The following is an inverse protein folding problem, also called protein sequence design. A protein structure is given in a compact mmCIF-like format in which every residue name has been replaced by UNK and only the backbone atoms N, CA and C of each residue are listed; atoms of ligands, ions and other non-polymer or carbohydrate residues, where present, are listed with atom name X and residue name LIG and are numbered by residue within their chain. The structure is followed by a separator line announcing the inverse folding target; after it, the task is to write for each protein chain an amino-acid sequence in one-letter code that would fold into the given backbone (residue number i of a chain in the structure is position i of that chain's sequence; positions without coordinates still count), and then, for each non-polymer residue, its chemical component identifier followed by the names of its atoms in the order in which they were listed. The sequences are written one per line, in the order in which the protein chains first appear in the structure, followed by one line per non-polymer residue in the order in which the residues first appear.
data_IF_190509788900
#
_entry.id   IF_190509788900
#
_cell.length_a   1.000
_cell.length_b   1.000
_cell.length_c   1.000
_cell.angle_alpha   90.00
_cell.angle_beta   90.00
_cell.angle_gamma   90.00
#
_symmetry.space_group_name_H-M   'P 1'
#
loop_
_entity.id
_entity.type
_entity.pdbx_description
1 polymer ?
#
# COMPACT_ATOMS: atom_id res chain seq x y z
N UNK A 1 4.88 -23.20 2.95
CA UNK A 1 5.36 -23.11 4.70
C UNK A 1 6.38 -23.36 4.98
N UNK A 2 7.12 -22.13 5.64
CA UNK A 2 8.32 -21.94 6.81
C UNK A 2 8.30 -21.38 7.77
N UNK A 3 9.37 -22.06 8.91
CA UNK A 3 8.84 -21.95 10.09
C UNK A 3 10.44 -21.26 10.26
N UNK A 4 10.36 -20.32 10.95
CA UNK A 4 11.20 -19.19 11.27
C UNK A 4 11.29 -19.08 13.00
N UNK A 5 12.65 -18.38 13.63
CA UNK A 5 13.23 -18.24 14.86
C UNK A 5 13.50 -19.69 15.66
N UNK A 6 13.95 -19.58 16.43
CA UNK A 6 14.48 -21.02 17.40
C UNK A 6 13.71 -21.22 18.87
N UNK A 7 13.41 -22.23 18.79
CA UNK A 7 12.99 -22.18 20.50
C UNK A 7 13.59 -21.74 21.22
N UNK A 8 14.81 -21.07 21.08
CA UNK A 8 15.39 -20.27 22.54
C UNK A 8 15.05 -19.06 22.56
N UNK A 9 14.56 -18.25 21.50
CA UNK A 9 13.63 -16.77 21.31
C UNK A 9 13.07 -16.61 22.28
N UNK A 10 13.24 -15.12 22.21
CA UNK A 10 11.87 -14.52 23.36
C UNK A 10 11.10 -14.07 22.43
N UNK A 11 10.82 -13.94 21.58
CA UNK A 11 9.64 -12.73 20.22
C UNK A 11 10.61 -13.15 18.87
N UNK A 12 8.95 -13.51 17.78
CA UNK A 12 9.30 -12.55 16.67
C UNK A 12 8.68 -11.76 16.05
N UNK A 13 9.50 -11.07 15.21
CA UNK A 13 8.62 -9.71 14.46
C UNK A 13 8.68 -10.19 12.98
N UNK A 14 7.65 -9.91 13.08
CA UNK A 14 7.58 -10.22 11.41
C UNK A 14 6.94 -8.70 10.59
N UNK A 15 7.37 -8.56 9.30
CA UNK A 15 7.08 -6.94 9.08
C UNK A 15 6.75 -7.49 7.18
N UNK A 16 5.72 -6.72 7.28
CA UNK A 16 4.97 -7.38 5.63
C UNK A 16 4.69 -6.18 4.97
N UNK A 17 4.68 -6.09 3.80
CA UNK A 17 4.18 -4.74 3.27
C UNK A 17 3.34 -5.03 1.45
N UNK A 18 2.23 -4.46 1.75
CA UNK A 18 1.68 -4.64 0.46
C UNK A 18 2.16 -3.44 -0.91
N UNK A 19 2.35 -3.78 -1.99
CA UNK A 19 2.49 -3.22 -2.74
C UNK A 19 1.81 -1.65 -2.88
N UNK A 20 2.22 -0.71 -2.49
CA UNK A 20 1.99 0.63 -2.99
C UNK A 20 1.65 1.58 -1.38
N UNK A 21 2.26 0.79 -0.27
CA UNK A 21 1.60 1.08 0.95
C UNK A 21 2.52 1.13 2.08
N UNK A 22 2.61 1.38 3.13
CA UNK A 22 3.44 1.44 4.15
C UNK A 22 3.98 -0.10 4.93
N UNK A 23 4.78 -0.11 5.53
CA UNK A 23 5.04 -1.95 6.11
C UNK A 23 4.26 -1.61 7.45
N UNK A 24 3.75 -2.69 7.58
CA UNK A 24 3.02 -3.38 8.74
C UNK A 24 4.13 -4.19 9.90
N UNK A 25 3.59 -4.07 10.91
CA UNK A 25 4.49 -4.86 11.88
C UNK A 25 3.31 -5.70 13.09
N UNK A 26 4.04 -7.01 13.00
CA UNK A 26 3.40 -8.24 14.46
C UNK A 26 4.72 -8.36 14.75
N UNK A 27 4.16 -8.53 16.30
CA UNK A 27 5.15 -8.98 17.10
C UNK A 27 4.43 -10.58 17.61
N UNK A 28 5.19 -11.65 17.77
CA UNK A 28 5.26 -12.69 18.64
C UNK A 28 5.63 -13.17 19.72
N UNK A 29 5.27 -13.22 21.02
CA UNK A 29 5.75 -13.96 22.27
C UNK A 29 6.00 -15.13 21.98
N UNK A 30 4.96 -15.53 20.84
CA UNK A 30 4.91 -17.18 21.03
C UNK A 30 5.97 -17.32 19.90
N UNK A 31 7.21 -18.46 19.87
CA UNK A 31 8.34 -18.72 19.46
C UNK A 31 8.22 -20.06 19.62
N UNK A 32 8.82 -21.20 18.03
CA UNK A 32 8.87 -20.60 16.78
C UNK A 32 7.47 -20.27 16.45
N UNK A 33 7.74 -19.21 15.06
CA UNK A 33 6.33 -18.75 14.35
C UNK A 33 6.86 -19.44 12.91
N UNK A 34 5.29 -19.68 12.26
CA UNK A 34 5.46 -19.66 11.05
C UNK A 34 4.49 -18.79 10.36
N UNK A 35 5.11 -18.40 9.01
CA UNK A 35 4.66 -17.13 8.11
C UNK A 35 4.30 -18.15 6.88
N UNK A 36 2.62 -18.00 6.58
CA UNK A 36 2.21 -18.79 5.16
C UNK A 36 1.55 -17.55 4.53
N UNK A 37 1.61 -17.70 3.45
CA UNK A 37 1.30 -16.84 2.30
C UNK A 37 0.38 -17.52 1.15
N UNK A 38 -0.96 -17.51 1.31
CA UNK A 38 -1.77 -18.00 0.20
C UNK A 38 -2.62 -16.90 -0.73
N UNK A 39 -2.74 -16.95 -1.83
CA UNK A 39 -3.24 -16.35 -2.77
C UNK A 39 -4.52 -17.47 -2.96
N UNK A 40 -5.96 -16.47 -2.99
CA UNK A 40 -7.63 -16.96 -3.17
C UNK A 40 -8.36 -16.20 -4.37
N UNK A 41 -8.44 -16.87 -5.30
CA UNK A 41 -8.34 -16.20 -6.37
C UNK A 41 -10.11 -15.47 -6.35
N UNK A 42 -10.53 -14.68 -6.85
CA UNK A 42 -11.74 -14.07 -6.15
C UNK A 42 -12.49 -14.67 -7.50
N UNK A 43 -13.34 -15.23 -7.22
CA UNK A 43 -14.91 -15.42 -8.08
C UNK A 43 -15.65 -13.87 -8.24
N UNK A 44 -15.04 -13.32 -8.86
CA UNK A 44 -16.04 -12.09 -9.20
C UNK A 44 -15.52 -11.47 -10.24
N UNK A 45 -16.77 -11.06 -10.51
CA UNK A 45 -16.73 -10.62 -12.38
C UNK A 45 -15.14 -9.27 -12.29
N UNK A 46 -14.56 -10.11 -13.80
CA UNK A 46 -12.92 -9.36 -13.66
C UNK A 46 -13.21 -8.27 -13.98
N UNK A 47 -14.16 -8.04 -14.76
CA UNK A 47 -14.59 -6.49 -15.41
C UNK A 47 -14.68 -5.43 -14.59
N UNK A 48 -14.43 -5.81 -12.94
CA UNK A 48 -14.73 -4.84 -12.14
C UNK A 48 -13.31 -3.55 -11.98
N UNK A 49 -13.54 -2.42 -12.15
CA UNK A 49 -12.31 -1.32 -11.48
C UNK A 49 -12.30 0.02 -11.34
N UNK A 50 -11.41 0.88 -11.17
CA UNK A 50 -11.62 2.05 -11.07
C UNK A 50 -11.20 2.56 -12.44
N UNK A 51 -12.04 3.68 -13.06
CA UNK A 51 -12.02 5.02 -14.23
C UNK A 51 -11.29 5.71 -13.72
N UNK A 52 -10.85 6.53 -14.17
CA UNK A 52 -9.35 7.57 -14.13
C UNK A 52 -10.06 8.93 -15.37
N UNK A 53 -10.72 9.72 -15.45
CA UNK A 53 -10.69 10.11 -16.06
C UNK A 53 -10.22 11.89 -16.16
N UNK A 54 -9.13 12.17 -17.25
CA UNK A 54 -8.73 13.58 -17.11
C UNK A 54 -9.56 14.33 -18.08
N UNK A 55 -9.72 15.86 -17.45
CA UNK A 55 -10.44 16.65 -18.44
C UNK A 55 -9.69 17.79 -18.08
N UNK A 56 -9.88 18.73 -19.15
CA UNK A 56 -9.60 20.66 -19.68
C UNK A 56 -10.20 21.15 -19.77
N UNK A 57 -10.64 22.34 -19.46
CA UNK A 57 -11.64 23.54 -20.26
C UNK A 57 -10.52 24.04 -21.02
N UNK A 58 -10.92 24.19 -22.54
CA UNK A 58 -10.22 24.86 -23.34
C UNK A 58 -10.21 26.26 -23.15
N UNK A 59 -10.66 27.26 -22.24
CA UNK A 59 -10.97 28.39 -21.65
C UNK A 59 -9.95 28.49 -20.42
N UNK A 60 -9.69 27.91 -19.46
CA UNK A 60 -9.47 27.98 -18.07
C UNK A 60 -7.99 27.24 -17.63
N UNK A 61 -7.50 26.82 -18.32
CA UNK A 61 -5.84 26.23 -18.48
C UNK A 61 -5.94 26.38 -17.24
N UNK A 62 -5.38 25.51 -16.10
CA UNK A 62 -4.53 24.38 -16.06
C UNK A 62 -6.17 23.19 -16.14
N UNK A 63 -5.72 21.89 -16.55
CA UNK A 63 -6.07 20.64 -16.41
C UNK A 63 -7.06 20.27 -15.13
N UNK A 64 -7.81 19.73 -14.36
CA UNK A 64 -8.50 20.17 -13.66
C UNK A 64 -8.16 18.40 -12.58
N UNK A 65 -8.51 18.40 -11.67
CA UNK A 65 -8.06 16.97 -10.93
C UNK A 65 -8.61 15.74 -11.78
N UNK A 66 -8.07 14.60 -12.03
CA UNK A 66 -9.00 13.29 -12.41
C UNK A 66 -10.14 12.91 -11.53
N UNK A 67 -11.26 12.56 -12.52
CA UNK A 67 -12.49 12.30 -11.83
C UNK A 67 -12.29 10.57 -12.13
N UNK A 68 -12.61 9.97 -10.59
CA UNK A 68 -12.67 8.99 -10.57
C UNK A 68 -13.63 8.21 -10.36
N UNK A 69 -14.54 7.33 -10.97
CA UNK A 69 -15.31 5.89 -10.54
C UNK A 69 -15.50 4.68 -10.81
N UNK A 70 -15.87 4.04 -9.98
CA UNK A 70 -15.73 2.72 -9.76
C UNK A 70 -17.07 1.93 -10.59
N UNK A 71 -16.57 0.83 -11.84
CA UNK A 71 -17.53 0.56 -12.36
C UNK A 71 -17.08 -0.47 -13.29
N UNK A 72 -17.95 -1.15 -14.61
CA UNK A 72 -17.04 -2.57 -15.57
C UNK A 72 -16.36 -1.86 -16.28
N UNK A 73 -15.31 -2.69 -16.59
CA UNK A 73 -14.68 -2.47 -17.85
C UNK A 73 -15.27 -2.67 -19.43
N UNK A 74 -16.70 -2.80 -19.44
CA UNK A 74 -17.59 -2.59 -20.40
C UNK A 74 -18.68 -1.32 -20.11
N UNK A 75 -18.62 -0.87 -18.86
CA UNK A 75 -19.35 0.95 -18.78
C UNK A 75 -18.22 1.41 -19.34
N UNK A 76 -18.92 2.27 -20.22
CA UNK A 76 -18.22 3.35 -20.91
C UNK A 76 -18.41 4.35 -20.07
N UNK A 77 -17.45 5.08 -19.76
CA UNK A 77 -17.62 6.14 -18.24
C UNK A 77 -18.13 7.49 -19.30
N UNK A 78 -18.54 7.75 -20.22
CA UNK A 78 -19.22 8.40 -20.74
C UNK A 78 -20.97 8.39 -20.74
N UNK A 79 -21.39 6.90 -20.59
CA UNK A 79 -22.82 6.48 -20.67
C UNK A 79 -22.78 5.80 -19.65
N UNK A 80 -23.55 6.33 -18.25
CA UNK A 80 -23.76 5.95 -17.11
C UNK A 80 -25.37 5.97 -17.03
N UNK A 81 -26.37 4.67 -17.22
CA UNK A 81 -27.55 4.73 -16.52
C UNK A 81 -28.52 5.95 -16.60
N UNK A 82 -28.87 6.62 -17.66
CA UNK A 82 -29.17 7.76 -18.28
C UNK A 82 -28.60 9.03 -17.53
N UNK A 83 -27.35 8.61 -16.87
CA UNK A 83 -26.93 10.01 -16.51
C UNK A 83 -25.71 9.84 -17.58
N UNK A 84 -25.66 10.47 -18.62
CA UNK A 84 -25.15 11.10 -19.66
C UNK A 84 -24.21 12.33 -18.80
N UNK A 85 -22.41 12.30 -18.81
CA UNK A 85 -22.02 14.13 -18.59
C UNK A 85 -23.29 14.43 -19.19
N UNK A 86 -23.98 15.12 -19.26
CA UNK A 86 -25.23 15.42 -20.00
C UNK A 86 -24.37 16.80 -19.53
N UNK A 87 -23.64 17.32 -20.63
CA UNK A 87 -23.73 18.64 -21.41
C UNK A 87 -24.82 19.14 -21.90
N UNK A 88 -25.36 19.85 -21.01
CA UNK A 88 -27.05 20.06 -21.12
C UNK A 88 -27.09 21.59 -22.04
N UNK A 89 -27.77 22.29 -22.81
CA UNK A 89 -27.58 23.80 -23.06
C UNK A 89 -26.56 24.71 -22.35
N UNK A 90 -25.97 24.36 -21.39
CA UNK A 90 -25.15 25.00 -20.71
C UNK A 90 -23.67 23.97 -19.79
N UNK A 91 -23.95 23.23 -20.12
CA UNK A 91 -22.52 22.19 -20.22
C UNK A 91 -21.77 22.54 -19.26
N UNK A 92 -22.52 22.23 -17.19
CA UNK A 92 -21.87 21.48 -16.04
C UNK A 92 -21.56 20.38 -15.71
N UNK A 93 -20.11 19.89 -15.21
CA UNK A 93 -20.17 19.00 -14.48
C UNK A 93 -20.45 19.18 -12.86
N UNK A 94 -21.21 18.13 -12.65
CA UNK A 94 -21.40 18.06 -11.26
C UNK A 94 -20.77 17.20 -10.62
N UNK A 95 -19.85 17.64 -10.14
CA UNK A 95 -19.18 17.15 -8.72
C UNK A 95 -18.82 18.61 -8.06
N UNK A 96 -19.00 18.39 -6.58
CA UNK A 96 -19.11 19.42 -5.44
C UNK A 96 -18.43 20.53 -5.80
N UNK A 97 -17.81 21.11 -6.33
CA UNK A 97 -16.48 22.33 -6.19
C UNK A 97 -16.54 22.65 -7.69
N UNK A 98 -17.24 22.58 -8.57
CA UNK A 98 -16.78 23.50 -10.35
C UNK A 98 -17.80 24.01 -11.01
N UNK A 99 -17.62 24.93 -11.29
CA UNK A 99 -17.97 25.66 -12.27
C UNK A 99 -17.38 25.49 -13.53
N UNK A 100 -17.49 24.42 -14.61
CA UNK A 100 -16.56 24.64 -16.12
C UNK A 100 -17.78 25.77 -17.29
N UNK A 101 -16.88 26.37 -17.73
CA UNK A 101 -17.94 26.96 -18.99
C UNK A 101 -18.24 25.90 -20.38
N UNK A 102 -19.49 26.43 -20.68
CA UNK A 102 -19.96 25.53 -21.84
C UNK A 102 -19.34 25.41 -22.78
N UNK A 103 -19.34 24.49 -23.73
CA UNK A 103 -18.99 23.75 -24.70
C UNK A 103 -17.37 23.86 -24.70
N UNK A 104 -16.64 23.69 -23.80
CA UNK A 104 -15.09 23.61 -23.83
C UNK A 104 -14.23 22.73 -22.59
N UNK A 105 -14.99 21.25 -22.56
CA UNK A 105 -14.58 20.40 -21.88
C UNK A 105 -13.96 19.45 -22.87
N UNK A 106 -12.69 19.51 -23.33
CA UNK A 106 -11.95 18.15 -23.62
C UNK A 106 -11.70 17.18 -22.92
N UNK A 107 -11.74 15.92 -23.49
CA UNK A 107 -11.18 14.37 -22.47
C UNK A 107 -9.51 14.55 -22.96
N UNK A 108 -8.93 14.56 -21.65
CA UNK A 108 -7.13 14.37 -22.26
C UNK A 108 -6.93 12.75 -22.22
N UNK A 109 -7.78 12.01 -21.27
CA UNK A 109 -7.13 10.53 -21.30
C UNK A 109 -8.41 10.03 -20.05
N UNK A 110 -8.66 8.91 -20.49
CA UNK A 110 -9.47 8.09 -19.58
C UNK A 110 -8.98 6.52 -19.82
N UNK A 111 -8.94 6.34 -18.80
CA UNK A 111 -7.85 4.88 -18.28
C UNK A 111 -8.93 3.97 -17.24
N UNK A 112 -8.83 3.02 -17.58
CA UNK A 112 -9.29 2.19 -16.72
C UNK A 112 -8.72 0.91 -15.74
N UNK A 113 -8.99 0.66 -14.75
CA UNK A 113 -7.52 -0.04 -13.54
C UNK A 113 -8.45 -0.61 -13.55
N UNK A 114 -8.12 -2.06 -13.73
CA UNK A 114 -9.00 -3.46 -13.07
C UNK A 114 -8.41 -3.23 -11.53
N UNK A 115 -9.82 -3.83 -10.98
CA UNK A 115 -9.47 -4.13 -9.36
C UNK A 115 -8.70 -5.71 -9.77
N UNK A 116 -7.86 -6.13 -7.97
CA UNK A 116 -6.65 -7.26 -8.50
C UNK A 116 -7.68 -8.22 -8.58
N UNK A 117 -8.08 -9.15 -9.63
CA UNK A 117 -8.37 -10.68 -9.56
C UNK A 117 -7.80 -11.67 -8.28
N UNK A 118 -7.29 -11.45 -7.38
CA UNK A 118 -6.36 -12.04 -6.74
C UNK A 118 -6.09 -11.73 -5.20
N UNK A 119 -7.03 -12.14 -4.21
CA UNK A 119 -6.81 -11.82 -2.93
C UNK A 119 -5.43 -12.62 -2.36
N UNK A 120 -4.53 -12.08 -1.99
CA UNK A 120 -3.56 -12.71 -0.81
C UNK A 120 -3.93 -12.43 0.63
N UNK A 121 -3.33 -13.58 1.40
CA UNK A 121 -3.82 -13.67 3.12
C UNK A 121 -2.35 -13.74 3.18
N UNK A 122 -1.58 -12.89 4.46
CA UNK A 122 -0.86 -13.44 5.08
C UNK A 122 -1.04 -14.08 6.57
N UNK A 123 -0.51 -15.21 6.87
CA UNK A 123 -1.25 -15.98 8.09
C UNK A 123 -0.24 -16.24 9.39
N UNK A 124 0.21 -15.62 10.28
CA UNK A 124 0.89 -16.09 11.17
C UNK A 124 0.76 -17.10 11.99
N UNK A 125 1.27 -18.17 12.72
CA UNK A 125 0.83 -19.05 13.48
C UNK A 125 1.83 -19.58 14.39
N UNK A 126 1.69 -20.06 15.26
CA UNK A 126 2.72 -21.03 15.94
C UNK A 126 2.91 -22.71 15.59
N UNK A 127 3.86 -22.94 16.10
CA UNK A 127 4.26 -24.63 15.45
C UNK A 127 2.93 -25.61 15.47
N UNK A 128 2.58 -25.39 16.84
CA UNK A 128 1.15 -26.29 16.20
C UNK A 128 0.19 -25.67 15.45
N UNK A 129 0.27 -25.12 15.10
CA UNK A 129 -0.65 -24.52 14.10
C UNK A 129 -1.64 -23.55 14.74
N UNK A 130 -1.65 -23.45 15.40
CA UNK A 130 -2.97 -21.95 16.33
C UNK A 130 -2.56 -20.96 15.74
N UNK A 131 -3.41 -20.32 14.97
CA UNK A 131 -3.22 -18.75 13.96
C UNK A 131 -3.37 -18.24 15.27
N UNK A 132 -2.12 -17.20 14.93
CA UNK A 132 -1.74 -15.59 15.81
C UNK A 132 -2.01 -14.57 15.47
N UNK A 133 -2.33 -14.74 13.92
CA UNK A 133 -2.57 -13.66 13.48
C UNK A 133 -2.73 -13.30 11.85
N UNK A 134 -4.01 -13.14 11.44
CA UNK A 134 -4.08 -12.74 9.73
C UNK A 134 -4.40 -11.71 9.42
N UNK A 135 -4.00 -11.62 7.74
CA UNK A 135 -4.45 -10.57 7.30
C UNK A 135 -5.33 -10.57 6.09
N UNK A 136 -5.74 -10.11 4.82
CA UNK A 136 -5.69 -10.12 3.72
C UNK A 136 -6.25 -9.17 3.07
N UNK A 137 -5.62 -9.25 1.93
CA UNK A 137 -6.03 -8.19 0.70
C UNK A 137 -6.16 -8.45 -0.53
N UNK A 138 -6.68 -7.27 -1.14
CA UNK A 138 -7.04 -7.82 -2.61
C UNK A 138 -5.93 -6.97 -3.39
N UNK A 139 -4.77 -7.49 -4.09
CA UNK A 139 -3.59 -7.14 -4.57
C UNK A 139 -3.15 -8.09 -5.19
N UNK A 140 -2.41 -7.11 -6.68
CA UNK A 140 -1.82 -7.93 -7.73
C UNK A 140 -0.85 -8.87 -7.16
N UNK A 141 -0.39 -8.55 -6.02
CA UNK A 141 1.40 -9.36 -6.09
C UNK A 141 1.17 -9.98 -4.38
N UNK A 142 1.58 -11.12 -4.13
CA UNK A 142 1.68 -11.36 -2.61
C UNK A 142 2.51 -10.37 -1.93
N UNK A 143 2.18 -10.08 -0.26
CA UNK A 143 2.48 -9.33 0.10
C UNK A 143 4.48 -9.63 0.32
N UNK A 144 5.18 -8.40 0.49
CA UNK A 144 6.73 -8.41 0.80
C UNK A 144 6.66 -9.08 2.28
N UNK A 145 7.55 -10.17 2.88
CA UNK A 145 7.59 -10.00 4.35
C UNK A 145 9.00 -10.07 4.87
N UNK A 146 9.38 -10.04 6.28
CA UNK A 146 10.80 -9.90 6.56
C UNK A 146 10.02 -10.83 8.27
N UNK A 147 11.10 -11.67 8.38
CA UNK A 147 11.17 -12.40 10.09
C UNK A 147 12.16 -11.94 10.95
N UNK A 148 12.54 -11.51 11.87
CA UNK A 148 13.53 -11.04 13.20
C UNK A 148 12.94 -12.03 13.89
N UNK A 149 14.34 -12.91 14.65
CA UNK A 149 14.31 -13.27 16.08
C UNK A 149 14.78 -12.98 17.11
N UNK A 150 13.85 -13.07 18.10
CA UNK A 150 14.77 -12.68 19.53
C UNK A 150 15.46 -11.25 19.36
N UNK A 151 16.42 -11.30 19.76
CA UNK A 151 17.14 -9.95 20.61
C UNK A 151 18.16 -9.85 18.59
N UNK A 152 18.06 -9.87 17.51
CA UNK A 152 18.20 -9.55 16.10
C UNK A 152 17.42 -9.13 15.48
N UNK A 153 18.38 -7.74 15.12
CA UNK A 153 17.80 -6.96 13.91
C UNK A 153 17.22 -7.30 12.35
N UNK A 154 16.69 -7.01 11.70
CA UNK A 154 16.31 -7.75 10.53
C UNK A 154 17.64 -6.97 9.83
N UNK A 155 18.00 -7.44 8.35
CA UNK A 155 19.13 -7.15 8.01
C UNK A 155 18.62 -5.52 6.99
N UNK A 156 19.99 -4.74 7.26
CA UNK A 156 20.31 -3.31 7.42
C UNK A 156 19.69 -2.35 8.79
N UNK A 157 19.78 -3.07 9.62
CA UNK A 157 18.92 -2.51 10.84
C UNK A 157 19.85 -2.86 11.87
N UNK A 158 20.98 -1.95 12.94
CA UNK A 158 21.31 -2.83 13.99
C UNK A 158 20.70 -2.32 15.24
N UNK A 159 20.75 -3.41 16.55
CA UNK A 159 20.57 -3.18 17.97
C UNK A 159 21.04 -2.32 18.64
N UNK A 160 20.14 -1.73 19.27
CA UNK A 160 20.54 -0.62 20.15
C UNK A 160 20.84 -1.28 21.23
N UNK A 161 22.21 -1.24 22.26
CA UNK A 161 21.86 -1.30 22.93
C UNK A 161 21.89 0.05 24.23
N UNK A 162 20.98 0.13 24.40
CA UNK A 162 20.58 1.32 25.50
C UNK A 162 20.00 0.82 26.93
N UNK A 163 20.47 0.80 27.96
CA UNK A 163 20.43 0.51 29.29
C UNK A 163 18.82 0.96 29.99
N UNK A 164 18.31 2.25 29.39
CA UNK A 164 17.39 3.34 29.59
C UNK A 164 16.31 3.03 28.82
N UNK A 165 16.20 1.94 27.42
CA UNK A 165 15.50 1.51 26.45
C UNK A 165 14.54 0.31 27.35
N UNK A 166 13.44 0.71 27.51
CA UNK A 166 13.22 -0.79 27.70
C UNK A 166 12.34 -1.41 26.98
N UNK A 167 12.71 -1.75 25.81
CA UNK A 167 12.31 -2.33 24.55
C UNK A 167 13.45 -2.80 23.56
N UNK A 168 12.52 -3.23 22.35
CA UNK A 168 13.68 -4.26 21.23
C UNK A 168 14.04 -2.30 19.85
N UNK A 169 15.40 -1.79 20.30
CA UNK A 169 15.72 -0.95 19.26
C UNK A 169 16.48 -1.11 18.59
N UNK A 170 15.77 -1.36 16.97
CA UNK A 170 16.98 -1.47 16.07
C UNK A 170 16.47 -0.27 15.33
N UNK A 171 18.14 0.36 14.86
CA UNK A 171 18.15 1.29 13.94
C UNK A 171 18.39 0.93 12.23
N UNK A 172 17.86 1.82 11.48
CA UNK A 172 18.67 1.89 10.41
C UNK A 172 20.12 2.05 10.19
N UNK A 173 20.57 1.10 9.37
CA UNK A 173 22.46 1.71 9.68
C UNK A 173 22.23 2.60 8.08
N UNK A 174 22.12 2.79 7.55
CA UNK A 174 21.51 3.74 6.30
C UNK A 174 21.25 5.61 7.44
N UNK A 175 20.68 5.39 7.45
CA UNK A 175 20.19 6.53 8.41
C UNK A 175 21.31 7.22 9.36
N UNK A 176 21.29 6.22 10.12
CA UNK A 176 22.56 5.96 11.28
C UNK A 176 24.16 6.53 10.44
N UNK A 177 24.48 6.31 9.48
CA UNK A 177 25.90 6.33 8.54
C UNK A 177 25.44 7.86 8.29
N UNK A 178 24.01 8.17 7.51
CA UNK A 178 24.11 9.80 7.21
C UNK A 178 24.02 10.36 8.32
N UNK A 179 23.74 10.17 9.70
CA UNK A 179 23.83 11.38 10.73
C UNK A 179 25.07 11.08 11.43
N UNK A 180 25.96 10.32 11.19
CA UNK A 180 27.57 10.22 11.30
C UNK A 180 28.06 11.24 10.46
N UNK A 181 28.01 10.88 9.38
CA UNK A 181 29.03 11.47 7.78
C UNK A 181 28.57 13.36 8.52
N UNK A 182 26.88 13.53 8.72
CA UNK A 182 26.59 14.99 8.97
C UNK A 182 27.09 15.39 10.22
N UNK A 183 27.52 14.90 11.38
CA UNK A 183 28.68 14.92 12.40
C UNK A 183 29.75 15.21 12.20
N UNK A 184 30.42 14.44 11.29
CA UNK A 184 32.06 14.41 10.83
C UNK A 184 31.95 15.67 9.78
N UNK A 185 30.83 16.29 8.99
CA UNK A 185 31.41 17.27 8.14
C UNK A 185 31.24 18.64 8.92
N UNK A 186 30.60 18.42 10.25
CA UNK A 186 30.83 19.79 10.93
C UNK A 186 31.89 19.92 11.98
N UNK A 187 32.28 18.49 12.40
CA UNK A 187 33.40 18.59 12.81
C UNK A 187 34.80 18.79 12.55
N UNK A 188 34.90 18.66 10.68
CA UNK A 188 35.85 18.87 10.20
C UNK A 188 35.96 20.11 9.42
N UNK A 189 34.98 21.33 9.83
CA UNK A 189 35.52 22.32 9.34
C UNK A 189 36.22 23.20 10.73
N UNK A 190 37.52 22.90 10.55
CA UNK A 190 38.31 23.71 11.65
C UNK A 190 39.71 24.23 10.17
#
# INVERSE_FOLDING_TARGET
MTIYCSANDDKATIIWQWTGEDKKKYESSKVPVQVDISSVNITGDSNMGTWSMRTYDTKTLPPGNPLTYRGTSTESPVTINTREIRTSGTNRLIYQDGSVSAGAIQYLDIQFTPDPTTKYRITISDINGNQLFQEEKQADSPPKYEVACGNGCPSGYHKCNHDKYPGYCCIPCVDTADKIRNLASKLGKK
#
